data_IF_988461759536
#
_entry.id   IF_988461759536
#
_cell.length_a   1.000
_cell.length_b   1.000
_cell.length_c   1.000
_cell.angle_alpha   90.00
_cell.angle_beta   90.00
_cell.angle_gamma   90.00
#
_symmetry.space_group_name_H-M   'P 1'
#
loop_
_entity.id
_entity.type
_entity.pdbx_description
1 polymer ?
2 polymer ?
3 polymer ?
4 non-polymer ?
5 non-polymer ?
6 non-polymer ?
7 non-polymer ?
8 non-polymer ?
9 non-polymer ?
10 water ?
#
loop_
_entity_poly.entity_id
_entity_poly.type
_entity_poly.pdbx_seq_one_letter_code
_entity_poly.pdbx_strand_id
1 'polydeoxyribonucleotide' '(DG)(DG)(DG)(DG)(DT)(DG)(DT)(DG)(DG)(DT)(DA)(DDG)' ?
2 'polydeoxyribonucleotide' '(DC)(DA)(DT)(DC)(DG)(DC)(DT)(DA)(DC)(DC)(DA)(DC)(DA)(DC)(DC)(DC)(DC)' ?
#
# COMPACT_ATOMS: atom_id res chain seq x y z
N UNK C 3 4.80 13.80 24.98
CA UNK C 3 3.53 13.30 24.35
C UNK C 3 2.70 14.47 23.82
N UNK C 4 2.30 14.38 22.55
CA UNK C 4 1.51 15.40 21.91
C UNK C 4 0.08 14.85 21.80
N UNK C 5 -0.85 15.44 22.54
CA UNK C 5 -2.25 15.02 22.52
C UNK C 5 -2.98 15.56 21.30
N UNK C 6 -4.15 14.99 21.01
CA UNK C 6 -4.92 15.37 19.82
C UNK C 6 -5.46 16.80 19.81
N UNK C 7 -5.50 17.44 20.98
CA UNK C 7 -5.92 18.84 21.11
C UNK C 7 -4.72 19.79 21.15
N UNK C 8 -3.52 19.26 20.99
CA UNK C 8 -2.33 20.06 20.90
C UNK C 8 -2.18 20.50 19.44
N UNK C 9 -1.79 21.77 19.22
CA UNK C 9 -1.62 22.22 17.84
C UNK C 9 -0.64 21.39 17.02
N UNK C 10 0.35 20.78 17.66
CA UNK C 10 1.37 19.99 16.97
C UNK C 10 0.95 18.53 16.68
N UNK C 11 -0.29 18.14 17.00
CA UNK C 11 -0.64 16.71 16.90
C UNK C 11 -0.50 16.17 15.49
N UNK C 12 -1.09 16.85 14.51
CA UNK C 12 -1.08 16.32 13.15
C UNK C 12 0.34 16.11 12.62
N UNK C 13 1.19 17.09 12.85
CA UNK C 13 2.62 17.02 12.49
C UNK C 13 3.29 15.83 13.14
N UNK C 14 3.09 15.69 14.44
CA UNK C 14 3.72 14.62 15.20
C UNK C 14 3.23 13.26 14.69
N UNK C 15 1.91 13.13 14.53
CA UNK C 15 1.33 11.83 14.12
C UNK C 15 1.82 11.41 12.76
N UNK C 16 1.74 12.33 11.81
CA UNK C 16 2.25 12.06 10.45
C UNK C 16 3.80 11.81 10.40
N UNK C 17 4.57 12.49 11.25
CA UNK C 17 5.99 12.17 11.38
C UNK C 17 6.27 10.73 11.80
N UNK C 18 5.39 10.20 12.63
CA UNK C 18 5.54 8.85 13.21
C UNK C 18 4.79 7.74 12.45
N UNK C 19 3.73 8.11 11.72
CA UNK C 19 2.86 7.13 11.07
C UNK C 19 3.43 6.57 9.78
N UNK C 20 3.75 5.28 9.80
CA UNK C 20 4.30 4.64 8.59
C UNK C 20 3.23 4.52 7.50
N UNK C 21 1.97 4.41 7.86
CA UNK C 21 0.90 4.34 6.83
C UNK C 21 0.66 5.69 6.15
N UNK C 22 0.78 6.78 6.91
CA UNK C 22 0.86 8.11 6.31
C UNK C 22 2.02 8.19 5.30
N UNK C 23 3.20 7.70 5.70
CA UNK C 23 4.37 7.73 4.80
C UNK C 23 4.11 6.92 3.53
N UNK C 24 3.62 5.70 3.68
CA UNK C 24 3.29 4.88 2.51
C UNK C 24 2.42 5.63 1.51
N UNK C 25 1.35 6.25 1.99
CA UNK C 25 0.45 6.98 1.10
C UNK C 25 1.04 8.26 0.52
N UNK C 26 1.78 9.01 1.34
CA UNK C 26 2.39 10.25 0.89
C UNK C 26 3.49 9.95 -0.13
N UNK C 27 4.27 8.91 0.13
CA UNK C 27 5.30 8.49 -0.80
C UNK C 27 4.69 8.09 -2.15
N UNK C 28 3.64 7.29 -2.13
CA UNK C 28 3.02 6.86 -3.38
C UNK C 28 2.52 8.07 -4.17
N UNK C 29 1.82 8.99 -3.49
CA UNK C 29 1.30 10.20 -4.13
C UNK C 29 2.42 11.06 -4.76
N UNK C 30 3.55 11.18 -4.06
CA UNK C 30 4.67 11.97 -4.56
C UNK C 30 5.32 11.27 -5.75
N UNK C 31 5.41 9.94 -5.70
CA UNK C 31 5.95 9.17 -6.85
C UNK C 31 5.10 9.31 -8.11
N UNK C 32 3.77 9.31 -7.94
CA UNK C 32 2.84 9.49 -9.08
C UNK C 32 3.01 10.89 -9.66
N UNK C 33 3.16 11.88 -8.78
CA UNK C 33 3.38 13.26 -9.21
C UNK C 33 4.72 13.42 -9.91
N UNK C 34 5.77 12.76 -9.40
CA UNK C 34 7.05 12.70 -10.09
C UNK C 34 6.95 12.09 -11.49
N UNK C 35 6.24 10.96 -11.61
CA UNK C 35 6.03 10.31 -12.90
C UNK C 35 5.37 11.27 -13.91
N UNK C 36 4.35 11.97 -13.46
CA UNK C 36 3.63 12.90 -14.33
C UNK C 36 4.53 14.05 -14.81
N UNK C 37 5.39 14.57 -13.93
CA UNK C 37 6.37 15.61 -14.31
C UNK C 37 7.54 15.07 -15.16
N UNK C 38 8.09 13.92 -14.81
CA UNK C 38 9.26 13.37 -15.52
C UNK C 38 8.94 12.95 -16.95
N UNK C 39 7.74 12.42 -17.16
CA UNK C 39 7.33 11.83 -18.46
C UNK C 39 6.41 12.73 -19.28
N UNK C 40 6.38 14.02 -18.94
CA UNK C 40 5.53 15.00 -19.63
C UNK C 40 5.83 15.14 -21.13
N UNK C 41 7.10 14.91 -21.51
CA UNK C 41 7.56 14.87 -22.92
C UNK C 41 8.03 13.47 -23.36
N UNK C 42 7.51 12.44 -22.70
CA UNK C 42 7.85 11.05 -23.02
C UNK C 42 6.55 10.31 -23.27
N UNK C 43 6.18 10.17 -24.54
CA UNK C 43 4.89 9.58 -24.93
C UNK C 43 5.13 8.11 -25.19
N UNK C 44 5.48 7.41 -24.10
CA UNK C 44 5.83 6.00 -24.12
C UNK C 44 4.73 5.24 -23.38
N UNK C 45 3.52 5.31 -23.93
CA UNK C 45 2.37 4.54 -23.45
C UNK C 45 2.06 3.38 -24.39
N UNK C 46 1.59 2.28 -23.82
CA UNK C 46 1.44 1.00 -24.52
C UNK C 46 0.11 1.03 -25.29
N UNK C 47 0.06 0.30 -26.41
CA UNK C 47 -1.17 0.02 -27.14
C UNK C 47 -1.41 -1.49 -27.10
N UNK C 48 -2.64 -1.93 -27.37
CA UNK C 48 -2.94 -3.37 -27.47
C UNK C 48 -2.35 -4.05 -28.74
N UNK C 49 -1.76 -3.26 -29.65
CA UNK C 49 -0.91 -3.78 -30.71
C UNK C 49 0.39 -4.39 -30.16
N UNK C 50 0.95 -3.77 -29.13
CA UNK C 50 2.32 -4.08 -28.68
C UNK C 50 2.48 -5.43 -28.02
N UNK C 51 3.63 -6.05 -28.25
CA UNK C 51 4.10 -7.18 -27.45
C UNK C 51 4.99 -6.59 -26.36
N UNK C 52 4.77 -7.01 -25.11
CA UNK C 52 5.55 -6.48 -23.99
C UNK C 52 5.85 -7.52 -22.93
N UNK C 53 6.85 -7.21 -22.11
CA UNK C 53 7.23 -8.04 -20.98
C UNK C 53 7.24 -7.14 -19.76
N UNK C 54 6.74 -7.68 -18.66
CA UNK C 54 6.61 -6.96 -17.39
C UNK C 54 7.66 -7.49 -16.42
N UNK C 55 8.41 -6.59 -15.81
CA UNK C 55 9.30 -6.92 -14.71
C UNK C 55 8.74 -6.17 -13.51
N UNK C 56 8.16 -6.93 -12.58
CA UNK C 56 7.60 -6.40 -11.34
C UNK C 56 8.65 -6.57 -10.27
N UNK C 57 9.12 -5.44 -9.72
CA UNK C 57 10.32 -5.42 -8.91
C UNK C 57 10.02 -4.79 -7.53
N UNK C 58 10.42 -5.47 -6.44
CA UNK C 58 10.27 -4.86 -5.12
C UNK C 58 11.32 -5.34 -4.13
N UNK C 59 11.60 -4.49 -3.16
CA UNK C 59 12.55 -4.83 -2.13
C UNK C 59 11.95 -5.92 -1.24
N UNK C 60 12.84 -6.83 -0.84
CA UNK C 60 12.58 -7.80 0.21
C UNK C 60 12.55 -7.13 1.57
N UNK C 61 11.55 -7.49 2.38
CA UNK C 61 11.34 -6.96 3.73
C UNK C 61 11.96 -5.58 3.93
N UNK C 62 11.42 -4.64 3.17
CA UNK C 62 12.01 -3.31 2.93
C UNK C 62 12.40 -2.57 4.18
N UNK C 63 11.46 -2.25 5.07
CA UNK C 63 11.82 -1.52 6.28
C UNK C 63 12.83 -2.30 7.13
N UNK C 64 12.66 -3.61 7.22
CA UNK C 64 13.53 -4.42 8.09
C UNK C 64 14.96 -4.39 7.56
N UNK C 65 15.09 -4.56 6.25
CA UNK C 65 16.41 -4.54 5.59
C UNK C 65 17.13 -3.20 5.79
N UNK C 66 16.41 -2.11 5.53
CA UNK C 66 16.99 -0.76 5.61
C UNK C 66 17.30 -0.36 7.05
N UNK C 67 16.34 -0.57 7.95
CA UNK C 67 16.54 -0.39 9.38
C UNK C 67 17.71 -1.22 9.94
N UNK C 68 17.88 -2.44 9.42
CA UNK C 68 19.01 -3.27 9.86
C UNK C 68 20.33 -2.68 9.37
N UNK C 69 20.40 -2.37 8.07
CA UNK C 69 21.66 -1.89 7.49
C UNK C 69 22.12 -0.58 8.11
N UNK C 70 21.20 0.26 8.57
CA UNK C 70 21.50 1.56 9.16
C UNK C 70 21.43 1.54 10.71
N UNK C 71 21.35 0.35 11.33
CA UNK C 71 21.13 0.26 12.81
C UNK C 71 22.27 0.89 13.63
N UNK C 72 21.95 1.32 14.84
CA UNK C 72 22.96 1.83 15.79
C UNK C 72 23.93 0.76 16.30
N UNK C 73 25.01 1.18 16.95
CA UNK C 73 26.05 0.24 17.39
C UNK C 73 25.54 -0.70 18.50
N UNK C 74 24.49 -0.27 19.22
CA UNK C 74 23.83 -1.12 20.21
C UNK C 74 23.33 -2.46 19.62
N UNK C 75 23.04 -2.48 18.31
CA UNK C 75 22.64 -3.70 17.62
C UNK C 75 23.75 -4.28 16.72
N UNK C 76 25.00 -3.88 16.91
CA UNK C 76 26.10 -4.33 16.03
C UNK C 76 26.23 -5.86 15.83
N UNK C 77 26.12 -6.64 16.91
CA UNK C 77 26.20 -8.12 16.82
C UNK C 77 24.93 -8.83 16.28
N UNK C 78 23.85 -8.08 16.00
CA UNK C 78 22.56 -8.68 15.64
C UNK C 78 22.68 -9.05 14.16
N UNK C 79 22.07 -10.16 13.78
CA UNK C 79 22.40 -10.77 12.51
C UNK C 79 21.17 -10.97 11.65
N UNK C 80 21.19 -10.40 10.45
CA UNK C 80 19.98 -10.37 9.60
C UNK C 80 19.58 -11.74 9.07
N UNK C 81 20.57 -12.60 8.84
CA UNK C 81 20.36 -13.94 8.31
C UNK C 81 19.98 -14.97 9.39
N UNK C 82 20.30 -14.70 10.65
CA UNK C 82 20.01 -15.65 11.74
C UNK C 82 18.94 -15.24 12.74
N UNK C 83 18.74 -13.93 12.96
CA UNK C 83 17.80 -13.44 13.99
C UNK C 83 16.45 -13.02 13.40
N UNK C 84 15.34 -13.30 14.11
CA UNK C 84 14.06 -12.72 13.73
C UNK C 84 14.07 -11.23 14.08
N UNK C 85 13.92 -10.39 13.05
CA UNK C 85 14.03 -8.93 13.17
C UNK C 85 12.74 -8.28 12.68
N UNK C 86 12.23 -7.33 13.45
CA UNK C 86 11.04 -6.56 13.07
C UNK C 86 11.32 -5.06 13.19
N UNK C 87 10.52 -4.25 12.47
CA UNK C 87 10.51 -2.78 12.64
C UNK C 87 9.16 -2.39 13.24
N UNK C 88 9.20 -1.64 14.35
CA UNK C 88 7.98 -1.22 15.03
C UNK C 88 8.31 -0.10 15.99
N UNK C 89 7.27 0.55 16.51
CA UNK C 89 7.46 1.65 17.46
C UNK C 89 7.64 1.18 18.89
N UNK C 90 6.84 0.18 19.26
CA UNK C 90 6.65 -0.19 20.67
C UNK C 90 7.08 -1.59 20.98
N UNK C 91 6.59 -2.11 22.10
CA UNK C 91 7.02 -3.42 22.62
C UNK C 91 5.88 -4.40 22.87
N UNK C 92 4.64 -3.97 22.73
CA UNK C 92 3.50 -4.84 23.05
C UNK C 92 2.53 -4.86 21.88
N UNK C 93 1.50 -3.99 21.88
CA UNK C 93 0.44 -4.02 20.85
C UNK C 93 0.76 -3.05 19.69
N UNK C 94 2.01 -3.12 19.24
CA UNK C 94 2.57 -2.21 18.24
C UNK C 94 2.73 -3.03 16.97
N UNK C 95 2.30 -2.47 15.83
CA UNK C 95 2.32 -3.14 14.54
C UNK C 95 3.74 -3.41 14.12
N UNK C 96 3.96 -4.62 13.66
CA UNK C 96 5.16 -4.97 12.91
C UNK C 96 4.99 -4.44 11.50
N UNK C 97 5.72 -3.37 11.17
CA UNK C 97 5.63 -2.81 9.79
C UNK C 97 6.28 -3.75 8.79
N UNK C 98 7.44 -4.29 9.16
CA UNK C 98 8.18 -5.20 8.32
C UNK C 98 8.94 -6.21 9.17
N UNK C 99 8.96 -7.48 8.75
CA UNK C 99 9.72 -8.51 9.44
C UNK C 99 10.58 -9.23 8.40
N UNK C 100 11.75 -9.69 8.84
CA UNK C 100 12.66 -10.38 7.95
C UNK C 100 12.23 -11.85 7.76
N UNK C 101 12.93 -12.55 6.89
CA UNK C 101 12.50 -13.88 6.49
C UNK C 101 12.81 -14.94 7.56
N UNK C 102 13.75 -14.67 8.47
CA UNK C 102 13.88 -15.53 9.66
C UNK C 102 12.61 -15.49 10.50
N UNK C 103 12.14 -14.27 10.81
CA UNK C 103 10.87 -14.09 11.52
C UNK C 103 9.74 -14.82 10.81
N UNK C 104 9.68 -14.68 9.49
CA UNK C 104 8.64 -15.31 8.70
C UNK C 104 8.67 -16.85 8.75
N UNK C 105 9.84 -17.44 8.92
CA UNK C 105 9.94 -18.91 9.09
C UNK C 105 9.17 -19.42 10.32
N UNK C 106 8.88 -18.54 11.28
CA UNK C 106 8.07 -18.85 12.45
C UNK C 106 6.61 -18.43 12.33
N UNK C 107 6.16 -18.03 11.14
CA UNK C 107 4.78 -17.58 10.94
C UNK C 107 4.54 -16.12 11.28
N UNK C 108 5.59 -15.37 11.61
CA UNK C 108 5.43 -13.93 11.85
C UNK C 108 5.15 -13.24 10.51
N UNK C 109 4.17 -12.32 10.52
CA UNK C 109 3.76 -11.60 9.31
C UNK C 109 3.75 -10.09 9.57
N UNK C 110 3.94 -9.32 8.49
CA UNK C 110 3.73 -7.86 8.52
C UNK C 110 2.31 -7.59 9.00
N UNK C 111 2.15 -6.64 9.92
CA UNK C 111 0.84 -6.28 10.46
C UNK C 111 0.45 -6.93 11.78
N UNK C 112 1.14 -8.00 12.14
CA UNK C 112 1.02 -8.65 13.43
C UNK C 112 1.54 -7.72 14.53
N UNK C 113 0.92 -7.73 15.71
CA UNK C 113 1.49 -7.00 16.86
C UNK C 113 2.70 -7.75 17.39
N UNK C 114 3.64 -7.01 17.97
CA UNK C 114 4.85 -7.57 18.54
C UNK C 114 4.51 -8.64 19.57
N UNK C 115 3.53 -8.34 20.42
CA UNK C 115 3.08 -9.28 21.46
C UNK C 115 2.60 -10.61 20.87
N UNK C 116 1.88 -10.58 19.74
CA UNK C 116 1.54 -11.83 19.03
C UNK C 116 2.81 -12.51 18.49
N UNK C 117 3.69 -11.73 17.87
CA UNK C 117 4.88 -12.30 17.21
C UNK C 117 5.84 -12.98 18.16
N UNK C 118 6.09 -12.34 19.31
CA UNK C 118 6.91 -12.91 20.38
C UNK C 118 6.48 -14.33 20.78
N UNK C 119 5.17 -14.53 20.87
CA UNK C 119 4.55 -15.83 21.19
C UNK C 119 4.87 -16.95 20.22
N UNK C 120 5.16 -16.61 18.96
CA UNK C 120 5.39 -17.60 17.92
C UNK C 120 6.83 -18.10 17.87
N UNK C 121 7.71 -17.43 18.59
CA UNK C 121 9.09 -17.86 18.63
C UNK C 121 9.26 -19.00 19.67
N UNK C 122 10.12 -19.99 19.38
CA UNK C 122 10.44 -20.99 20.42
C UNK C 122 11.33 -20.42 21.51
N UNK C 123 11.41 -21.12 22.64
CA UNK C 123 12.31 -20.75 23.74
C UNK C 123 13.76 -20.76 23.26
N UNK C 124 14.52 -19.78 23.70
CA UNK C 124 15.90 -19.58 23.25
C UNK C 124 16.08 -18.60 22.09
N UNK C 125 14.98 -18.12 21.52
CA UNK C 125 15.01 -17.23 20.35
C UNK C 125 14.26 -15.92 20.68
N UNK C 126 14.99 -14.82 20.59
CA UNK C 126 14.51 -13.50 20.99
C UNK C 126 14.18 -12.64 19.75
N UNK C 127 13.03 -11.99 19.77
CA UNK C 127 12.66 -11.07 18.71
C UNK C 127 13.50 -9.78 18.82
N UNK C 128 14.15 -9.39 17.73
CA UNK C 128 14.91 -8.13 17.71
C UNK C 128 14.02 -7.06 17.09
N UNK C 129 13.74 -6.00 17.85
CA UNK C 129 12.95 -4.86 17.39
C UNK C 129 13.82 -3.67 17.04
N UNK C 130 13.69 -3.17 15.81
CA UNK C 130 14.43 -1.99 15.36
C UNK C 130 13.48 -0.82 15.13
N UNK C 131 13.98 0.41 15.35
CA UNK C 131 13.14 1.59 15.13
C UNK C 131 13.02 1.92 13.64
N UNK C 132 12.03 2.72 13.29
CA UNK C 132 11.86 3.19 11.91
C UNK C 132 12.95 4.20 11.56
N UNK C 133 13.44 4.13 10.33
CA UNK C 133 14.43 5.07 9.81
C UNK C 133 13.85 5.66 8.49
N UNK C 134 12.91 6.61 8.63
CA UNK C 134 12.11 7.05 7.48
C UNK C 134 12.93 7.75 6.38
N UNK C 135 13.89 8.56 6.80
CA UNK C 135 14.76 9.26 5.86
C UNK C 135 15.61 8.29 5.04
N UNK C 136 16.11 7.25 5.71
CA UNK C 136 16.88 6.19 5.03
C UNK C 136 16.00 5.35 4.09
N UNK C 137 14.77 5.05 4.52
CA UNK C 137 13.84 4.39 3.57
C UNK C 137 13.73 5.20 2.26
N UNK C 138 13.56 6.51 2.37
CA UNK C 138 13.47 7.40 1.21
C UNK C 138 14.72 7.41 0.37
N UNK C 139 15.89 7.51 1.01
CA UNK C 139 17.17 7.45 0.29
C UNK C 139 17.37 6.17 -0.51
N UNK C 140 17.00 5.03 0.07
CA UNK C 140 17.13 3.75 -0.64
C UNK C 140 16.18 3.66 -1.83
N UNK C 141 14.96 4.15 -1.65
CA UNK C 141 13.98 4.30 -2.73
C UNK C 141 14.52 5.18 -3.85
N UNK C 142 15.13 6.31 -3.51
CA UNK C 142 15.74 7.17 -4.54
C UNK C 142 16.80 6.40 -5.37
N UNK C 143 17.63 5.61 -4.69
CA UNK C 143 18.66 4.81 -5.38
C UNK C 143 18.03 3.74 -6.29
N UNK C 144 16.96 3.13 -5.78
CA UNK C 144 16.14 2.19 -6.56
C UNK C 144 15.60 2.78 -7.87
N UNK C 145 14.85 3.85 -7.78
CA UNK C 145 14.29 4.49 -8.96
C UNK C 145 15.36 5.07 -9.90
N UNK C 146 16.42 5.64 -9.33
CA UNK C 146 17.56 6.12 -10.14
C UNK C 146 18.20 4.98 -10.94
N UNK C 147 18.40 3.83 -10.30
CA UNK C 147 19.00 2.68 -10.96
C UNK C 147 18.12 2.22 -12.13
N UNK C 148 16.82 2.10 -11.88
CA UNK C 148 15.88 1.64 -12.90
C UNK C 148 15.90 2.54 -14.13
N UNK C 149 15.89 3.86 -13.91
CA UNK C 149 15.99 4.84 -14.99
C UNK C 149 17.34 4.75 -15.74
N UNK C 150 18.42 4.64 -14.98
CA UNK C 150 19.79 4.64 -15.54
C UNK C 150 20.06 3.47 -16.50
N UNK C 151 19.39 2.34 -16.26
CA UNK C 151 19.49 1.17 -17.12
C UNK C 151 19.14 1.47 -18.57
N UNK C 152 18.21 2.40 -18.78
CA UNK C 152 17.76 2.83 -20.10
C UNK C 152 17.15 1.68 -20.92
N UNK C 153 16.43 0.79 -20.25
CA UNK C 153 15.89 -0.45 -20.86
C UNK C 153 14.36 -0.59 -20.87
N UNK C 154 13.64 0.20 -20.06
CA UNK C 154 12.20 0.08 -19.95
C UNK C 154 11.51 1.23 -20.64
N UNK C 155 10.44 0.92 -21.38
CA UNK C 155 9.60 1.94 -22.00
C UNK C 155 8.72 2.67 -20.99
N UNK C 156 8.44 1.99 -19.87
CA UNK C 156 7.56 2.53 -18.84
C UNK C 156 8.01 1.98 -17.49
N UNK C 157 8.20 2.88 -16.53
CA UNK C 157 8.52 2.54 -15.13
C UNK C 157 7.39 3.13 -14.29
N UNK C 158 6.53 2.27 -13.77
CA UNK C 158 5.34 2.70 -13.04
C UNK C 158 5.54 2.55 -11.55
N UNK C 159 5.48 3.66 -10.80
CA UNK C 159 5.69 3.50 -9.36
C UNK C 159 4.48 2.85 -8.68
N UNK C 160 4.71 1.80 -7.92
CA UNK C 160 3.67 1.18 -7.14
C UNK C 160 3.77 1.64 -5.69
N UNK C 161 4.99 1.68 -5.16
CA UNK C 161 5.17 2.14 -3.79
C UNK C 161 6.59 2.67 -3.63
N UNK C 162 6.90 3.08 -2.41
CA UNK C 162 8.29 3.45 -2.02
C UNK C 162 9.34 2.42 -2.49
N UNK C 163 8.99 1.13 -2.42
CA UNK C 163 9.93 0.02 -2.66
C UNK C 163 9.55 -0.87 -3.84
N UNK C 164 8.67 -0.41 -4.74
CA UNK C 164 8.04 -1.31 -5.72
C UNK C 164 7.67 -0.61 -7.02
N UNK C 165 8.07 -1.23 -8.13
CA UNK C 165 7.80 -0.66 -9.47
C UNK C 165 7.47 -1.74 -10.49
N UNK C 166 6.61 -1.37 -11.43
CA UNK C 166 6.25 -2.23 -12.55
C UNK C 166 6.93 -1.63 -13.75
N UNK C 167 7.85 -2.42 -14.32
CA UNK C 167 8.67 -1.96 -15.44
C UNK C 167 8.32 -2.75 -16.69
N UNK C 168 8.10 -2.02 -17.78
CA UNK C 168 7.57 -2.59 -19.03
C UNK C 168 8.60 -2.43 -20.14
N UNK C 169 8.95 -3.55 -20.78
CA UNK C 169 9.77 -3.59 -21.98
C UNK C 169 8.90 -3.97 -23.17
N UNK C 170 8.83 -3.10 -24.17
CA UNK C 170 8.14 -3.39 -25.43
C UNK C 170 9.10 -4.17 -26.34
N UNK C 171 8.64 -5.30 -26.87
CA UNK C 171 9.45 -6.12 -27.78
C UNK C 171 8.97 -5.88 -29.21
N UNK C 172 9.85 -5.37 -30.10
CA UNK C 172 9.49 -5.31 -31.52
C UNK C 172 9.25 -6.70 -32.14
N UNK C 173 8.47 -6.76 -33.20
CA UNK C 173 8.15 -8.03 -33.88
C UNK C 173 9.40 -8.69 -34.51
N UNK C 174 10.26 -7.87 -35.12
CA UNK C 174 11.52 -8.34 -35.72
C UNK C 174 12.62 -8.78 -34.73
N UNK C 175 12.50 -8.42 -33.46
CA UNK C 175 13.45 -8.87 -32.42
C UNK C 175 12.90 -10.12 -31.73
N UNK C 176 13.75 -11.15 -31.60
CA UNK C 176 13.40 -12.38 -30.89
C UNK C 176 13.97 -12.33 -29.47
N UNK C 177 13.07 -12.28 -28.49
CA UNK C 177 13.46 -12.21 -27.08
C UNK C 177 13.39 -13.60 -26.48
N UNK C 178 14.40 -13.92 -25.67
CA UNK C 178 14.53 -15.24 -25.05
C UNK C 178 14.55 -15.12 -23.54
N UNK C 179 14.24 -16.23 -22.87
CA UNK C 179 14.40 -16.32 -21.42
C UNK C 179 15.81 -15.99 -20.94
N UNK C 180 16.83 -16.37 -21.71
CA UNK C 180 18.21 -16.04 -21.36
C UNK C 180 18.39 -14.54 -21.23
N UNK C 181 17.89 -13.78 -22.20
CA UNK C 181 17.95 -12.32 -22.16
C UNK C 181 17.17 -11.74 -20.99
N UNK C 182 16.01 -12.35 -20.71
CA UNK C 182 15.17 -11.94 -19.56
C UNK C 182 15.86 -12.24 -18.22
N UNK C 183 16.47 -13.42 -18.11
CA UNK C 183 17.20 -13.82 -16.91
C UNK C 183 18.42 -12.94 -16.65
N UNK C 184 19.20 -12.64 -17.70
CA UNK C 184 20.33 -11.70 -17.62
C UNK C 184 19.89 -10.33 -17.12
N UNK C 185 18.76 -9.86 -17.63
CA UNK C 185 18.27 -8.56 -17.20
C UNK C 185 17.84 -8.59 -15.73
N UNK C 186 17.15 -9.65 -15.31
CA UNK C 186 16.85 -9.84 -13.87
C UNK C 186 18.11 -9.80 -13.00
N UNK C 187 19.18 -10.48 -13.44
CA UNK C 187 20.41 -10.56 -12.66
C UNK C 187 21.14 -9.23 -12.65
N UNK C 188 21.11 -8.51 -13.77
CA UNK C 188 21.65 -7.15 -13.86
C UNK C 188 20.94 -6.22 -12.87
N UNK C 189 19.61 -6.20 -12.95
CA UNK C 189 18.81 -5.30 -12.08
C UNK C 189 19.11 -5.60 -10.62
N UNK C 190 19.03 -6.87 -10.24
CA UNK C 190 19.28 -7.28 -8.86
C UNK C 190 20.67 -6.90 -8.36
N UNK C 191 21.70 -7.14 -9.16
CA UNK C 191 23.05 -6.73 -8.76
C UNK C 191 23.20 -5.20 -8.69
N UNK C 192 22.65 -4.50 -9.67
CA UNK C 192 22.79 -3.04 -9.73
C UNK C 192 22.09 -2.39 -8.54
N UNK C 193 20.91 -2.89 -8.18
CA UNK C 193 20.20 -2.34 -7.02
C UNK C 193 20.94 -2.68 -5.72
N UNK C 194 21.39 -3.93 -5.60
CA UNK C 194 22.16 -4.36 -4.44
C UNK C 194 23.37 -3.45 -4.23
N UNK C 195 24.06 -3.12 -5.33
CA UNK C 195 25.23 -2.22 -5.30
C UNK C 195 24.81 -0.79 -4.96
N UNK C 196 23.82 -0.29 -5.70
CA UNK C 196 23.40 1.10 -5.57
C UNK C 196 22.73 1.46 -4.26
N UNK C 197 22.17 0.47 -3.55
CA UNK C 197 21.53 0.67 -2.24
C UNK C 197 22.41 0.25 -1.07
N UNK C 198 23.65 -0.15 -1.38
CA UNK C 198 24.57 -0.60 -0.36
C UNK C 198 24.07 -1.81 0.45
N UNK C 199 23.49 -2.79 -0.26
CA UNK C 199 23.19 -4.10 0.32
C UNK C 199 21.73 -4.49 0.49
N UNK C 200 20.78 -3.73 -0.04
CA UNK C 200 19.39 -4.14 -0.01
C UNK C 200 19.16 -5.11 -1.15
N UNK C 201 18.27 -6.05 -0.96
CA UNK C 201 17.95 -7.01 -2.02
C UNK C 201 16.59 -6.68 -2.62
N UNK C 202 16.45 -6.93 -3.92
CA UNK C 202 15.16 -6.93 -4.58
C UNK C 202 14.87 -8.29 -5.21
N UNK C 203 13.58 -8.61 -5.28
CA UNK C 203 13.13 -9.73 -6.10
C UNK C 203 12.38 -9.23 -7.33
N UNK C 204 12.27 -10.10 -8.34
CA UNK C 204 11.69 -9.72 -9.63
C UNK C 204 10.82 -10.86 -10.10
N UNK C 205 9.60 -10.52 -10.50
CA UNK C 205 8.72 -11.39 -11.27
C UNK C 205 8.67 -10.88 -12.69
N UNK C 206 8.90 -11.79 -13.63
CA UNK C 206 8.98 -11.45 -15.03
C UNK C 206 7.93 -12.28 -15.76
N UNK C 207 7.04 -11.62 -16.47
CA UNK C 207 5.98 -12.30 -17.20
C UNK C 207 5.47 -11.47 -18.36
N UNK C 208 4.51 -12.04 -19.11
CA UNK C 208 3.85 -11.31 -20.21
C UNK C 208 2.47 -10.79 -19.80
N UNK C 209 2.17 -10.83 -18.49
CA UNK C 209 1.00 -10.17 -17.95
C UNK C 209 1.33 -9.59 -16.58
N UNK C 210 0.58 -8.56 -16.21
CA UNK C 210 0.72 -7.90 -14.92
C UNK C 210 0.43 -8.86 -13.78
N UNK C 211 -0.68 -9.60 -13.88
CA UNK C 211 -1.09 -10.49 -12.80
C UNK C 211 -0.05 -11.58 -12.55
N UNK C 212 0.48 -12.18 -13.63
CA UNK C 212 1.49 -13.20 -13.50
C UNK C 212 2.83 -12.67 -13.03
N UNK C 213 3.21 -11.46 -13.46
CA UNK C 213 4.45 -10.85 -12.97
C UNK C 213 4.41 -10.65 -11.45
N UNK C 214 3.25 -10.27 -10.93
CA UNK C 214 3.04 -10.10 -9.51
C UNK C 214 3.13 -11.45 -8.75
N UNK C 215 2.52 -12.50 -9.28
CA UNK C 215 2.61 -13.83 -8.70
C UNK C 215 4.03 -14.41 -8.80
N UNK C 216 4.69 -14.21 -9.95
CA UNK C 216 6.07 -14.63 -10.14
C UNK C 216 7.00 -13.94 -9.10
N UNK C 217 6.72 -12.67 -8.83
CA UNK C 217 7.46 -11.91 -7.79
C UNK C 217 7.36 -12.56 -6.42
N UNK C 218 6.14 -12.88 -6.00
CA UNK C 218 5.91 -13.58 -4.75
C UNK C 218 6.68 -14.90 -4.73
N UNK C 219 6.59 -15.69 -5.81
CA UNK C 219 7.34 -16.95 -5.88
C UNK C 219 8.84 -16.77 -5.76
N UNK C 220 9.36 -15.70 -6.35
CA UNK C 220 10.81 -15.42 -6.31
C UNK C 220 11.37 -15.06 -4.93
N UNK C 221 10.53 -14.57 -4.03
CA UNK C 221 11.02 -13.99 -2.79
C UNK C 221 11.48 -15.07 -1.81
N UNK C 222 12.51 -14.80 -0.98
CA UNK C 222 13.30 -13.57 -0.96
C UNK C 222 14.51 -13.66 -1.88
N UNK C 223 15.02 -12.50 -2.30
CA UNK C 223 16.29 -12.36 -3.00
C UNK C 223 16.42 -13.27 -4.23
N UNK C 224 15.41 -13.22 -5.09
CA UNK C 224 15.46 -14.00 -6.31
C UNK C 224 14.68 -13.41 -7.44
N UNK C 225 14.63 -14.16 -8.52
CA UNK C 225 13.77 -13.81 -9.63
C UNK C 225 13.04 -15.05 -10.15
N UNK C 226 11.90 -14.82 -10.77
CA UNK C 226 11.12 -15.89 -11.41
C UNK C 226 10.55 -15.38 -12.71
N UNK C 227 10.73 -16.20 -13.76
CA UNK C 227 10.20 -15.90 -15.06
C UNK C 227 9.11 -16.92 -15.32
N UNK C 228 7.85 -16.49 -15.29
CA UNK C 228 6.70 -17.34 -15.59
C UNK C 228 5.75 -16.62 -16.54
N UNK C 229 5.80 -17.02 -17.80
CA UNK C 229 4.90 -16.52 -18.84
C UNK C 229 3.62 -17.37 -18.87
N UNK C 230 2.59 -16.85 -19.51
CA UNK C 230 1.33 -17.56 -19.69
C UNK C 230 1.47 -19.01 -20.22
N UNK C 231 2.39 -19.22 -21.16
CA UNK C 231 2.65 -20.55 -21.74
C UNK C 231 3.36 -21.54 -20.79
N UNK C 232 3.93 -21.03 -19.69
CA UNK C 232 4.64 -21.83 -18.68
C UNK C 232 3.76 -22.17 -17.49
N UNK C 233 2.46 -21.89 -17.51
CA UNK C 233 1.62 -22.13 -16.34
C UNK C 233 1.43 -23.61 -16.11
N UNK C 234 1.53 -24.01 -14.84
CA UNK C 234 1.52 -25.42 -14.44
C UNK C 234 0.82 -25.58 -13.09
N UNK C 235 0.48 -26.82 -12.78
CA UNK C 235 -0.12 -27.17 -11.48
C UNK C 235 0.79 -26.81 -10.35
N UNK C 236 2.08 -27.07 -10.52
CA UNK C 236 3.07 -26.74 -9.50
C UNK C 236 3.10 -25.25 -9.16
N UNK C 237 3.07 -24.40 -10.19
CA UNK C 237 2.96 -22.95 -10.03
C UNK C 237 1.76 -22.57 -9.19
N UNK C 238 0.55 -22.89 -9.66
CA UNK C 238 -0.68 -22.50 -8.97
C UNK C 238 -0.77 -23.05 -7.55
N UNK C 239 -0.21 -24.23 -7.32
CA UNK C 239 -0.20 -24.85 -6.01
C UNK C 239 0.65 -24.12 -4.97
N UNK C 240 1.50 -23.19 -5.42
CA UNK C 240 2.38 -22.42 -4.53
C UNK C 240 1.75 -21.19 -3.88
N UNK C 241 0.49 -20.87 -4.20
CA UNK C 241 -0.11 -19.61 -3.80
C UNK C 241 -1.34 -19.83 -2.94
N UNK C 242 -1.53 -18.97 -1.94
CA UNK C 242 -2.78 -18.92 -1.17
C UNK C 242 -3.79 -18.10 -1.96
N UNK C 243 -5.07 -18.17 -1.61
CA UNK C 243 -6.10 -17.43 -2.33
C UNK C 243 -5.90 -15.92 -2.33
N UNK C 244 -5.45 -15.37 -1.20
CA UNK C 244 -5.25 -13.91 -1.10
C UNK C 244 -3.89 -13.44 -1.63
N UNK C 245 -3.12 -14.34 -2.26
CA UNK C 245 -2.02 -13.91 -3.10
C UNK C 245 -2.48 -13.23 -4.36
N UNK C 246 -3.74 -13.41 -4.77
CA UNK C 246 -4.25 -12.73 -5.95
C UNK C 246 -4.45 -11.23 -5.66
N UNK C 247 -4.05 -10.37 -6.63
CA UNK C 247 -4.31 -8.93 -6.53
C UNK C 247 -5.80 -8.66 -6.44
N UNK C 248 -6.21 -7.90 -5.42
CA UNK C 248 -7.62 -7.57 -5.22
C UNK C 248 -8.37 -8.49 -4.27
N UNK C 249 -7.74 -9.58 -3.84
CA UNK C 249 -8.32 -10.52 -2.91
C UNK C 249 -7.58 -10.34 -1.58
N UNK C 250 -8.31 -9.81 -0.61
CA UNK C 250 -7.83 -9.68 0.76
C UNK C 250 -8.67 -10.58 1.63
N UNK C 251 -8.73 -10.26 2.92
CA UNK C 251 -9.31 -11.17 3.93
C UNK C 251 -10.81 -11.45 3.76
N UNK C 252 -11.56 -10.42 3.37
CA UNK C 252 -13.02 -10.51 3.23
C UNK C 252 -13.39 -11.33 2.00
N UNK C 253 -12.70 -11.06 0.89
CA UNK C 253 -12.90 -11.84 -0.33
C UNK C 253 -12.47 -13.28 -0.11
N UNK C 254 -11.37 -13.48 0.60
CA UNK C 254 -10.91 -14.83 0.94
C UNK C 254 -11.99 -15.61 1.71
N UNK C 255 -12.61 -14.97 2.70
CA UNK C 255 -13.69 -15.60 3.46
C UNK C 255 -14.82 -16.05 2.55
N UNK C 256 -15.25 -15.16 1.64
CA UNK C 256 -16.30 -15.51 0.68
C UNK C 256 -15.93 -16.70 -0.22
N UNK C 257 -14.69 -16.73 -0.70
CA UNK C 257 -14.23 -17.81 -1.58
C UNK C 257 -14.13 -19.14 -0.83
N UNK C 258 -13.65 -19.09 0.42
CA UNK C 258 -13.56 -20.29 1.26
C UNK C 258 -14.94 -20.84 1.62
N UNK C 259 -15.89 -19.93 1.84
CA UNK C 259 -17.29 -20.30 2.04
C UNK C 259 -17.89 -20.99 0.79
N UNK C 260 -17.82 -20.32 -0.35
CA UNK C 260 -18.38 -20.83 -1.62
C UNK C 260 -17.73 -22.12 -2.14
N UNK C 261 -16.40 -22.22 -2.09
CA UNK C 261 -15.67 -23.29 -2.77
C UNK C 261 -15.08 -24.35 -1.83
N UNK C 262 -15.66 -24.47 -0.63
CA UNK C 262 -15.26 -25.49 0.37
C UNK C 262 -13.80 -25.35 0.81
N UNK C 263 -13.38 -24.09 1.01
CA UNK C 263 -12.07 -23.75 1.55
C UNK C 263 -10.89 -24.31 0.78
N UNK C 264 -10.71 -23.88 -0.48
CA UNK C 264 -9.51 -24.31 -1.23
C UNK C 264 -8.24 -23.92 -0.48
N UNK C 265 -7.25 -24.82 -0.42
CA UNK C 265 -5.98 -24.51 0.24
C UNK C 265 -5.11 -23.58 -0.61
N UNK C 266 -5.05 -23.83 -1.92
CA UNK C 266 -4.22 -23.07 -2.82
C UNK C 266 -5.03 -22.59 -4.01
N UNK C 267 -4.43 -21.72 -4.80
CA UNK C 267 -5.02 -21.28 -6.05
C UNK C 267 -5.26 -22.45 -7.02
N UNK C 268 -4.45 -23.52 -6.93
CA UNK C 268 -4.67 -24.71 -7.76
C UNK C 268 -6.01 -25.36 -7.44
N UNK C 269 -6.29 -25.49 -6.14
CA UNK C 269 -7.58 -26.01 -5.68
C UNK C 269 -8.75 -25.18 -6.19
N UNK C 270 -8.61 -23.86 -6.13
CA UNK C 270 -9.63 -22.96 -6.67
C UNK C 270 -9.74 -23.11 -8.19
N UNK C 271 -8.61 -23.19 -8.89
CA UNK C 271 -8.60 -23.38 -10.35
C UNK C 271 -9.34 -24.67 -10.76
N UNK C 272 -9.16 -25.73 -9.99
CA UNK C 272 -9.88 -27.01 -10.23
C UNK C 272 -11.39 -26.92 -10.00
N UNK C 273 -11.81 -26.22 -8.95
CA UNK C 273 -13.20 -26.23 -8.48
C UNK C 273 -14.15 -25.20 -9.07
N UNK C 274 -13.65 -24.04 -9.47
CA UNK C 274 -14.55 -22.90 -9.75
C UNK C 274 -15.22 -22.99 -11.11
N UNK C 275 -16.31 -22.25 -11.27
CA UNK C 275 -16.83 -21.81 -12.58
C UNK C 275 -16.97 -20.30 -12.52
N UNK C 276 -16.92 -19.63 -13.68
CA UNK C 276 -17.11 -18.20 -13.73
C UNK C 276 -18.43 -17.75 -13.10
N UNK C 277 -19.53 -18.41 -13.46
CA UNK C 277 -20.85 -18.08 -12.88
C UNK C 277 -20.84 -18.16 -11.34
N UNK C 278 -20.19 -19.20 -10.81
CA UNK C 278 -20.11 -19.39 -9.35
C UNK C 278 -19.24 -18.32 -8.63
N UNK C 279 -18.11 -17.97 -9.26
CA UNK C 279 -17.25 -16.89 -8.77
C UNK C 279 -18.00 -15.59 -8.65
N UNK C 280 -18.62 -15.18 -9.76
CA UNK C 280 -19.39 -13.93 -9.83
C UNK C 280 -20.46 -13.87 -8.73
N UNK C 281 -21.11 -15.00 -8.47
CA UNK C 281 -22.07 -15.11 -7.37
C UNK C 281 -21.42 -15.00 -5.99
N UNK C 282 -20.20 -15.50 -5.85
CA UNK C 282 -19.48 -15.44 -4.57
C UNK C 282 -18.96 -14.04 -4.24
N UNK C 283 -18.36 -13.36 -5.21
CA UNK C 283 -17.62 -12.10 -4.93
C UNK C 283 -17.99 -10.92 -5.81
N UNK C 284 -19.01 -11.06 -6.65
CA UNK C 284 -19.46 -9.98 -7.51
C UNK C 284 -18.95 -10.11 -8.91
N UNK C 285 -19.64 -9.42 -9.80
CA UNK C 285 -19.42 -9.51 -11.23
C UNK C 285 -17.99 -9.16 -11.64
N UNK C 286 -17.53 -7.98 -11.19
CA UNK C 286 -16.23 -7.44 -11.60
C UNK C 286 -15.06 -8.20 -10.99
N UNK C 287 -15.10 -8.37 -9.67
CA UNK C 287 -14.04 -9.10 -8.98
C UNK C 287 -14.03 -10.58 -9.42
N UNK C 288 -15.21 -11.14 -9.70
CA UNK C 288 -15.31 -12.52 -10.19
C UNK C 288 -14.61 -12.71 -11.51
N UNK C 289 -14.84 -11.79 -12.44
CA UNK C 289 -14.20 -11.84 -13.75
C UNK C 289 -12.70 -11.65 -13.63
N UNK C 290 -12.27 -10.73 -12.77
CA UNK C 290 -10.84 -10.52 -12.49
C UNK C 290 -10.13 -11.80 -12.02
N UNK C 291 -10.74 -12.51 -11.07
CA UNK C 291 -10.14 -13.73 -10.53
C UNK C 291 -10.08 -14.81 -11.63
N UNK C 292 -11.18 -14.99 -12.36
CA UNK C 292 -11.24 -15.93 -13.48
C UNK C 292 -10.12 -15.67 -14.47
N UNK C 293 -10.01 -14.41 -14.91
CA UNK C 293 -8.95 -14.03 -15.82
C UNK C 293 -7.58 -14.26 -15.21
N UNK C 294 -7.43 -13.93 -13.93
CA UNK C 294 -6.17 -14.17 -13.20
C UNK C 294 -5.74 -15.63 -13.23
N UNK C 295 -6.70 -16.55 -13.08
CA UNK C 295 -6.41 -17.99 -13.11
C UNK C 295 -6.02 -18.53 -14.50
N UNK C 296 -6.20 -17.72 -15.54
CA UNK C 296 -5.66 -18.00 -16.86
C UNK C 296 -4.40 -17.17 -17.14
N UNK C 297 -3.87 -16.48 -16.12
CA UNK C 297 -2.74 -15.56 -16.30
C UNK C 297 -3.03 -14.29 -17.09
N UNK C 298 -4.30 -13.88 -17.09
CA UNK C 298 -4.74 -12.72 -17.87
C UNK C 298 -5.17 -11.55 -16.99
N UNK C 299 -4.89 -10.35 -17.48
CA UNK C 299 -5.24 -9.09 -16.82
C UNK C 299 -6.63 -8.67 -17.21
N UNK C 300 -7.39 -8.18 -16.22
CA UNK C 300 -8.68 -7.55 -16.48
C UNK C 300 -8.49 -6.18 -17.14
N UNK C 301 -9.55 -5.65 -17.74
CA UNK C 301 -9.45 -4.41 -18.51
C UNK C 301 -9.14 -3.20 -17.61
N UNK C 302 -9.67 -3.18 -16.38
CA UNK C 302 -9.34 -2.12 -15.43
C UNK C 302 -7.84 -2.05 -15.12
N UNK C 303 -7.24 -3.20 -14.80
CA UNK C 303 -5.79 -3.33 -14.60
C UNK C 303 -4.94 -2.85 -15.76
N UNK C 304 -5.39 -3.10 -16.99
CA UNK C 304 -4.60 -2.70 -18.15
C UNK C 304 -4.56 -1.19 -18.42
N UNK C 305 -5.48 -0.42 -17.84
CA UNK C 305 -5.53 1.01 -18.10
C UNK C 305 -4.23 1.73 -17.78
N UNK C 306 -3.54 1.25 -16.75
CA UNK C 306 -2.27 1.83 -16.32
C UNK C 306 -1.16 1.66 -17.36
N UNK C 307 -1.24 0.63 -18.20
CA UNK C 307 -0.34 0.50 -19.36
C UNK C 307 -0.80 1.38 -20.51
N UNK C 308 -2.10 1.41 -20.77
CA UNK C 308 -2.63 2.09 -21.96
C UNK C 308 -2.66 3.61 -21.80
N UNK C 309 -2.90 4.09 -20.57
CA UNK C 309 -2.87 5.53 -20.33
C UNK C 309 -2.41 5.89 -18.90
N UNK C 310 -1.12 5.65 -18.61
CA UNK C 310 -0.66 5.91 -17.24
C UNK C 310 -0.85 7.36 -16.78
N UNK C 311 -0.71 8.33 -17.69
CA UNK C 311 -0.85 9.75 -17.31
C UNK C 311 -2.25 10.07 -16.80
N UNK C 312 -3.27 9.45 -17.39
CA UNK C 312 -4.65 9.59 -16.94
C UNK C 312 -4.91 8.84 -15.64
N UNK C 313 -4.44 7.59 -15.55
CA UNK C 313 -4.65 6.76 -14.35
C UNK C 313 -3.99 7.35 -13.08
N UNK C 314 -2.79 7.89 -13.23
CA UNK C 314 -2.06 8.46 -12.07
C UNK C 314 -2.51 9.85 -11.64
N UNK C 315 -3.38 10.48 -12.40
CA UNK C 315 -3.98 11.77 -12.04
C UNK C 315 -4.77 11.61 -10.74
N UNK C 316 -4.62 12.57 -9.84
CA UNK C 316 -5.30 12.55 -8.56
C UNK C 316 -6.74 13.01 -8.76
N UNK C 317 -7.70 12.22 -8.25
CA UNK C 317 -9.12 12.59 -8.35
C UNK C 317 -9.76 13.03 -7.03
N UNK C 318 -9.09 12.77 -5.90
CA UNK C 318 -9.57 13.22 -4.58
C UNK C 318 -8.39 13.45 -3.65
N UNK C 319 -8.70 14.06 -2.51
CA UNK C 319 -7.68 14.42 -1.54
C UNK C 319 -8.28 14.38 -0.15
N UNK C 320 -7.60 13.70 0.78
CA UNK C 320 -8.14 13.54 2.13
C UNK C 320 -7.08 13.27 3.17
N UNK C 321 -7.45 13.44 4.42
CA UNK C 321 -6.68 12.93 5.51
C UNK C 321 -7.55 12.03 6.37
N UNK C 322 -6.90 11.10 7.06
CA UNK C 322 -7.53 10.17 7.98
C UNK C 322 -6.75 10.13 9.24
N UNK C 323 -7.41 10.36 10.37
CA UNK C 323 -6.78 10.24 11.64
C UNK C 323 -7.67 9.39 12.53
N UNK C 324 -7.27 8.13 12.72
CA UNK C 324 -8.03 7.15 13.53
C UNK C 324 -7.15 6.51 14.62
N UNK C 325 -6.21 7.29 15.14
CA UNK C 325 -5.38 6.97 16.25
C UNK C 325 -5.15 8.26 17.06
N UNK C 326 -5.18 8.11 18.38
CA UNK C 326 -4.97 9.23 19.31
C UNK C 326 -6.14 10.18 19.47
N UNK C 327 -7.31 9.83 18.97
CA UNK C 327 -8.49 10.72 19.03
C UNK C 327 -9.22 10.46 20.35
N UNK C 328 -8.99 11.37 21.30
CA UNK C 328 -9.63 11.39 22.61
C UNK C 328 -9.97 12.85 22.88
N UNK C 329 -11.20 13.24 22.57
CA UNK C 329 -11.64 14.62 22.80
C UNK C 329 -12.68 14.65 23.92
N UNK C 330 -12.65 15.73 24.70
CA UNK C 330 -13.54 15.95 25.82
C UNK C 330 -14.80 16.74 25.40
N UNK C 331 -14.67 17.64 24.44
CA UNK C 331 -15.80 18.50 24.06
C UNK C 331 -15.72 18.92 22.61
N UNK C 332 -16.80 19.55 22.15
CA UNK C 332 -16.98 19.96 20.75
C UNK C 332 -16.10 21.13 20.33
N UNK C 333 -15.77 22.03 21.25
CA UNK C 333 -14.80 23.08 20.98
C UNK C 333 -13.45 22.50 20.47
N UNK C 334 -12.95 21.46 21.13
CA UNK C 334 -11.67 20.85 20.73
C UNK C 334 -11.78 20.12 19.42
N UNK C 335 -12.91 19.44 19.22
CA UNK C 335 -13.19 18.76 17.96
C UNK C 335 -13.18 19.78 16.81
N UNK C 336 -13.85 20.92 17.01
CA UNK C 336 -13.87 21.97 15.99
C UNK C 336 -12.48 22.53 15.66
N UNK C 337 -11.66 22.77 16.68
CA UNK C 337 -10.30 23.27 16.47
C UNK C 337 -9.49 22.27 15.67
N UNK C 338 -9.67 20.98 15.98
CA UNK C 338 -8.97 19.91 15.25
C UNK C 338 -9.39 19.84 13.80
N UNK C 339 -10.70 19.93 13.54
CA UNK C 339 -11.22 20.02 12.17
C UNK C 339 -10.63 21.21 11.40
N UNK C 340 -10.52 22.35 12.09
CA UNK C 340 -9.93 23.55 11.48
C UNK C 340 -8.47 23.31 11.08
N UNK C 341 -7.70 22.68 11.96
CA UNK C 341 -6.30 22.34 11.69
C UNK C 341 -6.18 21.38 10.53
N UNK C 342 -7.03 20.37 10.49
CA UNK C 342 -7.10 19.46 9.36
C UNK C 342 -7.43 20.15 8.06
N UNK C 343 -8.44 21.01 8.08
CA UNK C 343 -8.80 21.76 6.89
C UNK C 343 -7.65 22.65 6.41
N UNK C 344 -6.94 23.31 7.32
CA UNK C 344 -5.77 24.13 6.98
C UNK C 344 -4.73 23.28 6.26
N UNK C 345 -4.46 22.10 6.81
CA UNK C 345 -3.49 21.15 6.23
C UNK C 345 -3.91 20.77 4.81
N UNK C 346 -5.16 20.33 4.68
CA UNK C 346 -5.68 19.87 3.38
C UNK C 346 -5.64 20.95 2.32
N UNK C 347 -6.02 22.16 2.71
CA UNK C 347 -6.01 23.30 1.80
C UNK C 347 -4.63 23.68 1.29
N UNK C 348 -3.59 23.53 2.12
CA UNK C 348 -2.21 23.70 1.66
C UNK C 348 -1.91 22.69 0.56
N UNK C 349 -2.31 21.44 0.76
CA UNK C 349 -2.14 20.40 -0.29
C UNK C 349 -2.94 20.69 -1.55
N UNK C 350 -4.16 21.16 -1.38
CA UNK C 350 -5.02 21.51 -2.51
C UNK C 350 -4.41 22.66 -3.33
N UNK C 351 -3.87 23.67 -2.64
CA UNK C 351 -3.21 24.79 -3.31
C UNK C 351 -1.93 24.38 -4.05
N UNK C 352 -1.12 23.52 -3.44
CA UNK C 352 0.08 22.96 -4.09
C UNK C 352 -0.22 22.29 -5.43
N UNK C 353 -1.39 21.67 -5.57
CA UNK C 353 -1.77 21.01 -6.83
C UNK C 353 -2.67 21.89 -7.72
N UNK C 354 -2.86 23.15 -7.33
CA UNK C 354 -3.63 24.14 -8.11
C UNK C 354 -5.00 23.62 -8.47
N UNK C 355 -5.75 23.18 -7.46
CA UNK C 355 -7.12 22.70 -7.63
C UNK C 355 -8.02 23.43 -6.67
N UNK C 356 -9.31 23.43 -6.99
CA UNK C 356 -10.35 23.71 -6.01
C UNK C 356 -11.14 22.42 -5.80
N UNK C 357 -12.09 22.45 -4.87
CA UNK C 357 -12.94 21.31 -4.60
C UNK C 357 -14.41 21.72 -4.65
N UNK C 358 -15.27 20.84 -5.17
CA UNK C 358 -16.71 21.12 -5.26
C UNK C 358 -17.56 20.17 -4.41
N UNK C 359 -16.92 19.25 -3.69
CA UNK C 359 -17.63 18.33 -2.83
C UNK C 359 -16.72 17.84 -1.71
N UNK C 360 -17.23 17.84 -0.48
CA UNK C 360 -16.47 17.44 0.71
C UNK C 360 -17.26 16.49 1.61
N UNK C 361 -16.53 15.65 2.34
CA UNK C 361 -17.11 14.63 3.18
C UNK C 361 -16.39 14.64 4.51
N UNK C 362 -17.15 14.54 5.59
CA UNK C 362 -16.57 14.24 6.86
C UNK C 362 -17.02 12.84 7.20
N UNK C 363 -16.09 12.02 7.67
CA UNK C 363 -16.37 10.64 8.07
C UNK C 363 -15.83 10.45 9.46
N UNK C 364 -16.52 9.71 10.31
CA UNK C 364 -16.03 9.51 11.67
C UNK C 364 -16.17 8.06 12.10
N UNK C 365 -15.39 7.73 13.11
CA UNK C 365 -15.42 6.43 13.76
C UNK C 365 -15.86 6.70 15.16
N UNK C 366 -16.90 5.97 15.57
CA UNK C 366 -17.47 6.09 16.89
C UNK C 366 -17.35 4.75 17.60
N UNK C 367 -16.91 4.77 18.85
CA UNK C 367 -16.82 3.59 19.72
C UNK C 367 -18.10 2.78 19.64
N UNK C 368 -17.96 1.48 19.35
CA UNK C 368 -19.10 0.56 19.39
C UNK C 368 -19.70 0.52 20.79
N UNK C 369 -21.03 0.39 20.86
CA UNK C 369 -21.76 0.37 22.16
C UNK C 369 -21.11 -0.55 23.20
N UNK C 370 -20.83 -1.77 22.77
CA UNK C 370 -20.27 -2.84 23.62
C UNK C 370 -18.73 -2.87 23.74
N UNK C 371 -18.05 -1.84 23.25
CA UNK C 371 -16.58 -1.84 23.20
C UNK C 371 -15.97 -1.11 24.40
N UNK C 372 -14.79 -1.57 24.85
CA UNK C 372 -14.18 -0.92 26.00
C UNK C 372 -13.80 0.54 25.70
N UNK C 373 -13.87 1.39 26.71
CA UNK C 373 -13.57 2.83 26.59
C UNK C 373 -12.15 3.02 26.02
N UNK C 374 -11.22 2.18 26.46
CA UNK C 374 -9.89 2.18 25.93
C UNK C 374 -9.52 0.79 25.41
N UNK C 375 -9.21 0.68 24.10
CA UNK C 375 -8.94 -0.64 23.51
C UNK C 375 -7.53 -1.18 23.87
N UNK C 376 -7.20 -2.41 23.43
CA UNK C 376 -5.89 -2.96 23.81
C UNK C 376 -4.67 -2.20 23.25
N UNK C 377 -4.76 -1.71 22.00
CA UNK C 377 -3.71 -0.84 21.44
C UNK C 377 -3.81 0.57 22.00
N UNK C 378 -2.78 1.00 22.72
CA UNK C 378 -2.69 2.35 23.28
C UNK C 378 -3.10 3.38 22.23
N UNK C 379 -4.08 4.21 22.60
CA UNK C 379 -4.62 5.29 21.78
C UNK C 379 -5.31 4.85 20.50
N UNK C 380 -5.59 3.56 20.36
CA UNK C 380 -6.19 3.03 19.17
C UNK C 380 -7.64 3.45 19.12
N UNK C 381 -8.21 3.38 17.92
CA UNK C 381 -9.66 3.55 17.75
C UNK C 381 -10.48 2.40 18.36
N UNK C 382 -9.91 1.19 18.39
CA UNK C 382 -10.65 -0.02 18.77
C UNK C 382 -11.79 -0.33 17.81
N UNK C 383 -12.77 -1.12 18.26
CA UNK C 383 -13.94 -1.46 17.44
C UNK C 383 -14.92 -0.30 17.41
N UNK C 384 -15.31 0.09 16.20
CA UNK C 384 -16.09 1.31 15.94
C UNK C 384 -17.09 1.11 14.83
N UNK C 385 -18.15 1.91 14.87
CA UNK C 385 -19.02 2.11 13.71
C UNK C 385 -18.62 3.40 13.00
N UNK C 386 -18.64 3.38 11.67
CA UNK C 386 -18.38 4.56 10.87
C UNK C 386 -19.66 5.29 10.52
N UNK C 387 -19.55 6.61 10.39
CA UNK C 387 -20.63 7.50 9.93
C UNK C 387 -19.99 8.47 8.97
N UNK C 388 -20.63 8.75 7.85
CA UNK C 388 -20.15 9.79 6.94
C UNK C 388 -21.29 10.61 6.37
N UNK C 389 -20.99 11.88 6.09
CA UNK C 389 -21.91 12.73 5.35
C UNK C 389 -21.13 13.67 4.47
N UNK C 390 -21.69 13.93 3.29
CA UNK C 390 -21.07 14.78 2.30
C UNK C 390 -21.92 15.98 1.98
N UNK C 391 -21.29 16.97 1.34
CA UNK C 391 -21.96 18.20 0.93
C UNK C 391 -21.34 18.73 -0.36
N UNK C 392 -22.18 19.08 -1.32
CA UNK C 392 -21.76 19.73 -2.55
C UNK C 392 -21.68 21.21 -2.29
N UNK C 393 -20.63 21.83 -2.80
CA UNK C 393 -20.42 23.26 -2.64
C UNK C 393 -20.95 23.90 -3.93
N UNK C 394 -21.68 24.99 -3.78
CA UNK C 394 -22.30 25.67 -4.93
C UNK C 394 -21.30 25.91 -6.04
N UNK C 395 -20.22 26.60 -5.70
CA UNK C 395 -19.15 26.96 -6.62
C UNK C 395 -17.90 26.24 -6.12
N UNK C 396 -17.05 25.73 -7.03
CA UNK C 396 -15.77 25.15 -6.59
C UNK C 396 -14.90 26.15 -5.85
N UNK C 397 -14.29 25.76 -4.75
CA UNK C 397 -13.56 26.71 -3.94
C UNK C 397 -12.35 26.09 -3.23
N UNK C 398 -11.44 26.95 -2.82
CA UNK C 398 -10.38 26.55 -1.88
C UNK C 398 -10.44 27.40 -0.60
N UNK C 399 -11.57 28.05 -0.35
CA UNK C 399 -11.66 29.00 0.74
C UNK C 399 -11.86 28.30 2.09
N UNK C 400 -10.98 28.59 3.05
CA UNK C 400 -11.04 28.00 4.42
C UNK C 400 -12.38 28.27 5.11
N UNK C 401 -12.82 29.52 5.01
CA UNK C 401 -14.06 29.95 5.62
C UNK C 401 -15.26 29.08 5.22
N UNK C 402 -15.36 28.76 3.94
CA UNK C 402 -16.45 27.92 3.44
C UNK C 402 -16.25 26.47 3.89
N UNK C 403 -15.06 25.93 3.63
CA UNK C 403 -14.79 24.50 3.81
C UNK C 403 -14.79 24.09 5.29
N UNK C 404 -14.06 24.82 6.11
CA UNK C 404 -13.98 24.51 7.53
C UNK C 404 -15.35 24.64 8.21
N UNK C 405 -16.11 25.67 7.86
CA UNK C 405 -17.47 25.83 8.43
C UNK C 405 -18.36 24.67 8.05
N UNK C 406 -18.36 24.30 6.78
CA UNK C 406 -19.17 23.16 6.33
C UNK C 406 -18.72 21.84 6.97
N UNK C 407 -17.41 21.64 7.14
CA UNK C 407 -16.94 20.40 7.82
C UNK C 407 -17.41 20.29 9.25
N UNK C 408 -17.33 21.40 9.97
CA UNK C 408 -17.82 21.45 11.33
C UNK C 408 -19.33 21.21 11.44
N UNK C 409 -20.07 21.71 10.45
CA UNK C 409 -21.53 21.50 10.39
C UNK C 409 -21.83 20.04 10.11
N UNK C 410 -21.08 19.44 9.18
CA UNK C 410 -21.22 18.01 8.89
C UNK C 410 -20.98 17.16 10.13
N UNK C 411 -19.96 17.50 10.94
CA UNK C 411 -19.72 16.78 12.18
C UNK C 411 -20.99 16.80 13.06
N UNK C 412 -21.59 17.97 13.21
CA UNK C 412 -22.78 18.10 14.06
C UNK C 412 -23.94 17.23 13.59
N UNK C 413 -24.13 17.14 12.27
CA UNK C 413 -25.22 16.34 11.68
C UNK C 413 -25.12 14.84 12.00
N UNK C 414 -23.91 14.35 12.29
CA UNK C 414 -23.67 12.93 12.48
C UNK C 414 -23.91 12.45 13.89
N UNK C 415 -24.06 13.41 14.81
CA UNK C 415 -24.55 13.18 16.16
C UNK C 415 -23.68 12.26 17.00
N UNK C 416 -22.37 12.44 16.93
CA UNK C 416 -21.42 11.67 17.74
C UNK C 416 -20.96 12.52 18.93
N UNK C 417 -21.24 12.08 20.17
CA UNK C 417 -20.69 12.81 21.31
C UNK C 417 -19.15 12.82 21.26
N UNK C 418 -18.53 13.97 21.52
CA UNK C 418 -17.08 14.06 21.49
C UNK C 418 -16.35 12.93 22.20
N UNK C 419 -16.84 12.52 23.37
CA UNK C 419 -16.16 11.50 24.18
C UNK C 419 -16.21 10.10 23.54
N UNK C 420 -17.09 9.89 22.59
CA UNK C 420 -17.20 8.62 21.86
C UNK C 420 -16.44 8.63 20.52
N UNK C 421 -15.92 9.78 20.11
CA UNK C 421 -15.24 9.92 18.82
C UNK C 421 -13.93 9.17 18.89
N UNK C 422 -13.64 8.35 17.90
CA UNK C 422 -12.36 7.63 17.86
C UNK C 422 -11.59 7.83 16.56
N UNK C 423 -12.15 8.60 15.63
CA UNK C 423 -11.44 8.87 14.40
C UNK C 423 -12.21 9.83 13.55
N UNK C 424 -11.47 10.56 12.70
CA UNK C 424 -12.04 11.57 11.77
C UNK C 424 -11.32 11.48 10.44
N UNK C 425 -12.06 11.56 9.33
CA UNK C 425 -11.47 11.74 8.03
C UNK C 425 -12.12 12.95 7.40
N UNK C 426 -11.31 13.75 6.72
CA UNK C 426 -11.71 14.96 6.02
C UNK C 426 -11.36 14.76 4.58
N UNK C 427 -12.37 14.81 3.69
CA UNK C 427 -12.17 14.47 2.29
C UNK C 427 -12.63 15.57 1.35
N UNK C 428 -11.83 15.85 0.34
CA UNK C 428 -12.21 16.65 -0.82
C UNK C 428 -12.43 15.65 -1.96
N UNK C 429 -13.70 15.37 -2.27
CA UNK C 429 -14.07 14.24 -3.16
C UNK C 429 -13.98 14.54 -4.65
N UNK C 430 -14.16 15.80 -5.01
CA UNK C 430 -14.20 16.20 -6.41
C UNK C 430 -13.25 17.37 -6.56
N UNK C 431 -12.28 17.25 -7.44
CA UNK C 431 -11.29 18.30 -7.64
C UNK C 431 -11.48 18.93 -9.01
N UNK C 432 -11.23 20.24 -9.09
CA UNK C 432 -11.44 21.04 -10.30
C UNK C 432 -10.20 21.91 -10.55
N UNK C 433 -9.84 22.07 -11.82
CA UNK C 433 -8.64 22.83 -12.21
C UNK C 433 -8.76 24.33 -11.97
N UNK C 434 -7.59 25.00 -11.99
CA UNK C 434 -7.42 26.45 -11.74
C UNK C 434 -8.15 26.96 -10.50
#
# INVERSE_FOLDING_TARGET
KRIVACDDPDFLTSYFAHSRLHHLSAWKANLKDKFLNENIHKYTKITDKDTYIIFHIDFDCFFATVAYLCRSSSFSACDFKRDPIVVCHGTKNSDIASCNYVARSYGIKNGMWVSQAEKMLPNGIKLISLPYTFEQFQLKSEAFYSTLKRLNIFNLILPISIDEAVCVRIIPDNIHNTNTLNARLCEEIRQEIFQGTNGCTVSIGCSDSLVLARLALKMAKPNGYNITFKSNLSEEFWSSFKLDDLPGVGHSTLSRLESTFDSPHSLNDLRKRYTLDALKASVGSKLGMKIHLALQGQDDEESLKILYDPKEVLQRKSLSIDINWGIRFKNITQVDLFIERGCQYLLEKLNEINKTTSQITLKLMRRCKDAPIEPPKYMGMGRCDSFSRSSRLGIPTNEFGIIATEMKSLYRTLGCPPMELRGLALQFNKLVDV
#
